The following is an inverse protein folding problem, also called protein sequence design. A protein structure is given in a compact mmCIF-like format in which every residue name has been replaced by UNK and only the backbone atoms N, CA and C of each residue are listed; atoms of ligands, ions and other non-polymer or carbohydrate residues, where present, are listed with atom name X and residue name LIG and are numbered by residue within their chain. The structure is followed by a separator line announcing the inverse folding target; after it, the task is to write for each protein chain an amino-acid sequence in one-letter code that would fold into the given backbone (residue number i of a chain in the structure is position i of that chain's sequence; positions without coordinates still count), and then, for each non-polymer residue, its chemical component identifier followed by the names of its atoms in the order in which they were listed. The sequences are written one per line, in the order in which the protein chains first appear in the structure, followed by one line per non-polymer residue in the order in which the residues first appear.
data_IF_122624245007
#
_entry.id   IF_122624245007
#
_cell.length_a   1.000
_cell.length_b   1.000
_cell.length_c   1.000
_cell.angle_alpha   90.00
_cell.angle_beta   90.00
_cell.angle_gamma   90.00
#
_symmetry.space_group_name_H-M   'P 1'
#
loop_
_entity.id
_entity.type
_entity.pdbx_description
1 polymer ?
#
# COMPACT_ATOMS: atom_id res chain seq x y z
N UNK A 1 -34.10 18.88 -63.08
CA UNK A 1 -33.29 17.56 -61.70
C UNK A 1 -34.64 17.32 -61.45
N UNK A 2 -35.49 16.38 -61.77
CA UNK A 2 -36.82 15.54 -61.80
C UNK A 2 -37.02 15.56 -60.32
N UNK A 3 -38.00 15.76 -59.58
CA UNK A 3 -38.83 15.79 -58.30
C UNK A 3 -38.96 14.05 -57.74
N UNK A 4 -39.38 13.31 -58.75
CA UNK A 4 -38.67 11.95 -58.22
C UNK A 4 -37.55 11.24 -57.66
N UNK A 5 -36.14 11.80 -58.33
CA UNK A 5 -34.98 11.75 -57.81
C UNK A 5 -34.55 12.01 -56.78
N UNK A 6 -35.30 13.51 -56.47
CA UNK A 6 -34.84 14.54 -54.64
C UNK A 6 -35.58 13.54 -53.56
N UNK A 7 -36.66 12.90 -53.91
CA UNK A 7 -37.35 12.15 -53.56
C UNK A 7 -37.21 10.81 -53.29
N UNK A 8 -36.47 10.38 -54.17
CA UNK A 8 -35.78 8.70 -53.99
C UNK A 8 -34.18 8.97 -53.32
N UNK A 9 -33.41 10.02 -53.65
CA UNK A 9 -32.62 10.10 -52.64
C UNK A 9 -32.20 10.61 -51.24
N UNK A 10 -33.58 11.00 -50.87
CA UNK A 10 -34.08 11.75 -49.59
C UNK A 10 -34.51 10.26 -49.11
N UNK A 11 -35.12 9.69 -49.42
CA UNK A 11 -35.48 8.42 -49.09
C UNK A 11 -34.29 7.15 -48.49
N UNK A 12 -33.51 7.03 -49.37
CA UNK A 12 -31.56 6.37 -49.42
C UNK A 12 -31.02 7.26 -48.04
N UNK A 13 -31.29 8.26 -48.33
CA UNK A 13 -30.47 8.93 -47.13
C UNK A 13 -31.39 9.05 -45.94
N UNK A 14 -32.07 9.05 -45.46
CA UNK A 14 -33.24 8.40 -44.13
C UNK A 14 -32.82 6.74 -44.23
N UNK A 15 -32.67 6.08 -44.97
CA UNK A 15 -32.70 4.12 -44.81
C UNK A 15 -31.29 4.34 -44.27
N UNK A 16 -30.09 5.04 -44.99
CA UNK A 16 -28.51 4.95 -44.19
C UNK A 16 -28.50 5.47 -43.16
N UNK A 17 -29.32 6.88 -43.05
CA UNK A 17 -29.24 7.02 -41.20
C UNK A 17 -30.03 6.34 -40.19
N UNK A 18 -31.19 5.62 -40.64
CA UNK A 18 -31.51 4.61 -39.52
C UNK A 18 -31.04 3.41 -39.42
N UNK A 19 -30.26 3.26 -40.92
CA UNK A 19 -29.17 1.53 -40.49
C UNK A 19 -27.78 2.13 -39.35
N UNK A 20 -27.72 3.11 -39.79
CA UNK A 20 -25.79 3.42 -39.19
C UNK A 20 -26.76 3.70 -37.96
N UNK A 21 -27.71 4.62 -37.15
CA UNK A 21 -27.97 4.51 -35.88
C UNK A 21 -28.66 3.03 -35.34
N UNK A 22 -28.80 2.41 -35.93
CA UNK A 22 -29.19 0.79 -35.44
C UNK A 22 -27.59 0.16 -35.07
N UNK A 23 -26.70 0.35 -36.26
CA UNK A 23 -25.43 -0.28 -35.64
C UNK A 23 -24.86 0.02 -34.60
N UNK A 24 -24.53 1.74 -34.47
CA UNK A 24 -24.11 1.76 -33.62
C UNK A 24 -24.94 1.88 -32.29
N UNK A 25 -26.18 1.79 -31.83
CA UNK A 25 -27.05 1.41 -30.75
C UNK A 25 -26.44 0.00 -30.86
N UNK A 26 -26.28 -1.01 -31.64
CA UNK A 26 -26.40 -2.29 -31.63
C UNK A 26 -24.46 -2.87 -30.88
N UNK A 27 -24.21 -1.54 -31.35
CA UNK A 27 -22.26 -1.62 -31.52
C UNK A 27 -22.02 -1.28 -29.58
N UNK A 28 -23.05 -0.40 -28.89
CA UNK A 28 -23.11 0.30 -27.89
C UNK A 28 -23.54 -0.34 -26.85
N UNK A 29 -24.91 -1.30 -27.43
CA UNK A 29 -25.05 -2.51 -26.45
C UNK A 29 -24.70 -3.32 -26.36
N UNK A 30 -23.67 -3.92 -26.96
CA UNK A 30 -22.69 -5.16 -26.98
C UNK A 30 -21.36 -4.43 -26.19
N UNK A 31 -20.75 -3.41 -25.95
CA UNK A 31 -19.94 -2.51 -25.34
C UNK A 31 -20.28 -2.28 -23.73
N UNK A 32 -21.20 -2.09 -23.89
CA UNK A 32 -21.92 -1.96 -22.50
C UNK A 32 -21.91 -3.53 -21.62
N UNK A 33 -23.04 -4.59 -22.62
CA UNK A 33 -23.07 -5.60 -22.06
C UNK A 33 -21.62 -6.61 -21.58
N UNK A 34 -21.12 -6.04 -22.63
CA UNK A 34 -19.09 -6.58 -22.21
C UNK A 34 -18.85 -6.33 -21.07
N UNK A 35 -18.23 -5.10 -20.90
CA UNK A 35 -17.73 -4.54 -19.89
C UNK A 35 -18.84 -4.44 -18.21
N UNK A 36 -20.26 -4.86 -18.75
CA UNK A 36 -20.84 -5.15 -17.12
C UNK A 36 -20.39 -6.91 -16.93
N UNK A 37 -20.45 -7.13 -18.01
CA UNK A 37 -20.21 -9.11 -17.74
C UNK A 37 -18.29 -9.33 -16.89
N UNK A 38 -17.58 -8.04 -17.60
CA UNK A 38 -16.47 -8.01 -16.74
C UNK A 38 -16.62 -7.91 -15.66
N UNK A 39 -16.69 -7.13 -15.13
CA UNK A 39 -17.93 -6.66 -13.69
C UNK A 39 -17.89 -7.62 -13.00
N UNK A 40 -18.78 -8.29 -13.40
CA UNK A 40 -19.55 -8.83 -12.77
C UNK A 40 -19.28 -10.38 -12.65
N UNK A 41 -17.53 -11.04 -13.67
CA UNK A 41 -16.76 -12.16 -13.21
C UNK A 41 -15.70 -11.70 -11.81
N UNK A 42 -15.33 -9.95 -11.98
CA UNK A 42 -14.30 -9.74 -11.18
C UNK A 42 -14.79 -9.84 -10.10
N UNK A 43 -15.86 -9.10 -9.56
CA UNK A 43 -16.99 -9.39 -8.26
C UNK A 43 -17.58 -10.73 -8.44
N UNK A 44 -17.45 -11.70 -8.81
CA UNK A 44 -17.75 -13.33 -8.52
C UNK A 44 -16.45 -13.87 -7.97
N UNK A 45 -15.45 -14.03 -8.84
CA UNK A 45 -14.45 -14.28 -8.33
C UNK A 45 -13.82 -13.67 -7.02
N UNK A 46 -13.96 -12.36 -6.84
CA UNK A 46 -13.89 -11.74 -5.22
C UNK A 46 -14.58 -12.05 -4.32
N UNK A 47 -15.77 -12.56 -4.49
CA UNK A 47 -16.86 -13.57 -3.79
C UNK A 47 -16.61 -14.77 -3.79
N UNK A 48 -16.11 -15.38 -4.41
CA UNK A 48 -15.66 -16.56 -4.24
C UNK A 48 -14.52 -16.68 -3.25
N UNK A 49 -13.32 -16.14 -3.59
CA UNK A 49 -12.37 -15.73 -2.62
C UNK A 49 -12.68 -15.66 -1.48
N UNK A 50 -13.50 -14.84 -1.12
CA UNK A 50 -13.79 -14.35 0.34
C UNK A 50 -14.69 -15.54 0.34
N UNK A 51 -15.50 -16.33 0.28
CA UNK A 51 -16.46 -16.87 0.76
C UNK A 51 -14.99 -18.34 1.18
N UNK A 52 -13.94 -18.58 0.38
CA UNK A 52 -13.21 -19.80 0.70
C UNK A 52 -12.33 -19.23 1.80
N UNK A 53 -11.39 -17.95 1.67
CA UNK A 53 -10.96 -17.40 3.18
C UNK A 53 -12.39 -17.69 4.12
N UNK A 54 -13.28 -16.76 4.38
CA UNK A 54 -14.37 -17.56 5.49
C UNK A 54 -14.76 -18.43 5.62
N UNK A 55 -14.59 -19.25 4.68
CA UNK A 55 -15.02 -20.92 5.54
C UNK A 55 -13.26 -21.82 5.57
N UNK A 56 -12.34 -21.00 5.52
CA UNK A 56 -11.15 -21.48 5.90
C UNK A 56 -11.09 -21.17 7.46
N UNK A 57 -11.30 -19.64 7.43
CA UNK A 57 -11.07 -19.19 9.02
C UNK A 57 -12.07 -19.33 10.23
N UNK A 58 -13.15 -19.92 9.93
CA UNK A 58 -14.40 -19.90 10.28
C UNK A 58 -14.08 -21.61 10.82
N UNK A 59 -13.55 -22.45 9.88
CA UNK A 59 -13.25 -23.78 10.16
C UNK A 59 -11.54 -23.63 11.26
N UNK A 60 -11.60 -22.66 12.34
CA UNK A 60 -10.41 -21.93 12.78
C UNK A 60 -10.64 -23.58 14.28
N UNK A 61 -10.71 -24.45 13.90
CA UNK A 61 -10.08 -25.32 14.93
C UNK A 61 -10.07 -26.85 14.09
N UNK A 62 -9.17 -26.96 12.74
CA UNK A 62 -8.71 -28.50 12.14
C UNK A 62 -7.48 -28.44 13.62
N UNK A 63 -7.85 -29.00 14.35
CA UNK A 63 -7.10 -29.52 15.91
C UNK A 63 -5.77 -30.16 15.14
N UNK A 64 -4.92 -29.30 15.28
CA UNK A 64 -3.40 -29.41 14.52
C UNK A 64 -3.01 -30.82 15.28
N UNK A 65 -3.42 -31.36 16.48
CA UNK A 65 -3.24 -32.65 17.17
C UNK A 65 -3.10 -33.80 16.40
N UNK A 66 -3.12 -33.96 15.06
CA UNK A 66 -3.01 -35.31 14.28
C UNK A 66 -1.20 -35.20 14.25
N UNK A 67 -1.14 -36.51 15.60
CA UNK A 67 -0.18 -37.21 15.53
C UNK A 67 -0.13 -38.47 14.35
N UNK A 68 0.80 -38.16 13.49
CA UNK A 68 0.96 -39.11 12.48
C UNK A 68 1.98 -40.23 13.18
N UNK A 69 0.75 -41.57 13.05
CA UNK A 69 1.43 -42.53 13.27
C UNK A 69 3.03 -42.72 12.95
N UNK A 70 3.93 -43.83 13.60
CA UNK A 70 5.37 -43.31 13.67
C UNK A 70 5.25 -44.04 12.14
N UNK A 71 4.57 -45.05 11.76
CA UNK A 71 5.16 -45.31 10.18
C UNK A 71 4.88 -44.22 8.79
N UNK A 72 4.22 -43.14 9.51
CA UNK A 72 3.84 -42.32 8.30
C UNK A 72 4.63 -40.78 8.23
N UNK A 73 5.67 -40.73 9.45
CA UNK A 73 6.74 -39.87 9.48
C UNK A 73 7.89 -39.86 8.61
N UNK A 74 8.01 -40.07 7.34
CA UNK A 74 9.03 -40.12 6.55
C UNK A 74 7.90 -38.96 5.01
N UNK A 75 8.76 -37.80 5.16
CA UNK A 75 8.28 -36.42 3.90
C UNK A 75 8.90 -36.68 3.08
N UNK A 76 10.36 -37.28 3.02
CA UNK A 76 10.91 -37.21 1.33
C UNK A 76 12.00 -37.95 1.59
N UNK A 77 12.42 -38.42 0.68
CA UNK A 77 13.78 -39.69 0.68
C UNK A 77 14.43 -38.90 -0.22
N UNK A 78 15.64 -38.62 0.32
CA UNK A 78 17.17 -38.02 -0.61
C UNK A 78 17.85 -39.07 -0.82
N UNK A 79 18.65 -39.14 -1.91
CA UNK A 79 19.43 -40.01 -1.94
C UNK A 79 20.75 -39.36 -2.13
N UNK A 80 22.00 -39.56 -1.68
CA UNK A 80 23.11 -38.83 -1.97
C UNK A 80 24.21 -39.87 -1.74
N UNK A 81 24.71 -39.78 -3.25
CA UNK A 81 25.55 -40.93 -3.51
C UNK A 81 27.08 -39.88 -3.15
N UNK A 82 27.63 -40.59 -1.15
CA UNK A 82 28.80 -40.43 -1.53
C UNK A 82 30.06 -41.58 -2.04
N UNK A 83 30.74 -40.91 -2.08
CA UNK A 83 32.14 -41.41 -3.24
C UNK A 83 32.53 -42.92 -2.65
N UNK A 84 32.46 -42.96 -0.97
CA UNK A 84 32.86 -43.73 -0.48
C UNK A 84 32.23 -44.83 0.56
N UNK A 85 31.24 -43.80 1.01
CA UNK A 85 29.79 -44.83 1.53
C UNK A 85 28.64 -45.42 0.84
N UNK A 86 28.88 -45.15 -0.68
CA UNK A 86 27.71 -45.25 -2.15
C UNK A 86 26.29 -44.62 -1.51
N UNK A 87 25.76 -45.11 -1.87
CA UNK A 87 23.87 -44.19 -2.20
C UNK A 87 23.77 -43.97 -0.82
N UNK A 88 23.39 -43.21 0.00
CA UNK A 88 22.78 -43.27 1.22
C UNK A 88 21.53 -42.56 0.91
N UNK A 89 20.22 -43.38 1.90
CA UNK A 89 19.15 -42.57 1.91
C UNK A 89 18.85 -41.77 2.83
N UNK A 90 18.49 -40.84 2.93
CA UNK A 90 18.64 -40.12 4.14
C UNK A 90 16.64 -39.81 4.04
N UNK A 91 16.11 -39.81 5.09
CA UNK A 91 14.69 -39.48 5.52
C UNK A 91 14.57 -38.29 6.14
N UNK A 92 14.03 -37.26 5.57
CA UNK A 92 13.74 -35.86 5.99
C UNK A 92 12.56 -36.23 6.97
N UNK A 93 12.10 -35.67 7.59
CA UNK A 93 11.20 -34.94 8.67
C UNK A 93 10.19 -34.12 7.81
N UNK A 94 9.36 -34.34 8.19
CA UNK A 94 7.76 -33.67 7.73
C UNK A 94 7.89 -32.30 8.14
N UNK A 95 8.14 -31.84 9.04
CA UNK A 95 8.84 -30.47 9.58
C UNK A 95 9.53 -29.94 8.75
N UNK A 96 10.60 -30.31 8.43
CA UNK A 96 11.95 -29.78 7.54
C UNK A 96 11.42 -29.52 5.88
N UNK A 97 10.08 -29.55 5.52
CA UNK A 97 8.86 -29.34 4.38
C UNK A 97 8.12 -28.31 4.71
N UNK A 98 7.73 -27.94 6.21
CA UNK A 98 7.16 -27.10 6.14
C UNK A 98 7.23 -25.48 6.08
N UNK A 99 7.06 -25.71 5.07
CA UNK A 99 7.97 -23.79 4.49
C UNK A 99 6.51 -22.77 4.81
N UNK A 100 5.43 -23.45 5.36
CA UNK A 100 4.47 -22.41 5.73
C UNK A 100 3.42 -23.12 6.83
N UNK A 101 3.18 -22.41 8.01
CA UNK A 101 2.87 -22.66 9.32
C UNK A 101 1.61 -21.29 9.73
N UNK A 102 1.01 -21.41 11.18
CA UNK A 102 0.20 -19.98 11.38
C UNK A 102 0.78 -18.96 11.87
N UNK A 103 2.16 -19.02 11.94
CA UNK A 103 2.61 -17.65 12.46
C UNK A 103 3.13 -16.69 11.51
N UNK A 104 2.91 -17.84 9.94
CA UNK A 104 2.72 -16.56 8.99
C UNK A 104 1.68 -15.75 8.34
N UNK A 105 0.76 -16.07 8.94
CA UNK A 105 -1.13 -15.38 8.81
C UNK A 105 -0.44 -14.43 9.97
N UNK A 106 0.06 -14.41 10.92
CA UNK A 106 0.16 -13.44 12.03
C UNK A 106 1.54 -12.36 11.35
N UNK A 107 1.91 -12.74 10.86
CA UNK A 107 3.09 -11.90 10.23
C UNK A 107 2.28 -11.27 9.24
N UNK A 108 1.95 -12.00 8.26
CA UNK A 108 1.00 -11.25 7.02
C UNK A 108 -0.01 -10.05 7.62
N UNK A 109 -0.31 -10.30 8.78
CA UNK A 109 -1.49 -9.41 9.24
C UNK A 109 -0.73 -8.25 9.98
N UNK A 110 -0.03 -9.01 10.59
CA UNK A 110 0.80 -7.61 10.64
C UNK A 110 1.22 -6.36 10.00
N UNK A 111 1.91 -7.45 9.19
CA UNK A 111 2.51 -6.60 7.87
C UNK A 111 1.23 -5.67 7.03
N UNK A 112 0.08 -6.07 6.83
CA UNK A 112 -0.89 -5.60 6.08
C UNK A 112 -1.57 -4.39 7.56
N UNK A 113 -1.42 -4.39 8.87
CA UNK A 113 -1.27 -3.61 9.28
C UNK A 113 -0.87 -2.12 9.29
N UNK A 114 0.29 -2.78 9.30
CA UNK A 114 1.75 -1.67 9.43
C UNK A 114 1.74 -0.53 8.39
N UNK A 115 1.27 -1.41 6.79
CA UNK A 115 1.02 -0.83 5.69
C UNK A 115 -0.38 0.05 5.64
N UNK A 116 -1.33 -0.10 5.99
CA UNK A 116 -2.59 0.11 6.56
C UNK A 116 -2.28 1.83 7.11
N UNK A 117 -1.29 1.61 8.39
CA UNK A 117 -1.28 2.80 9.37
C UNK A 117 -0.42 3.60 8.50
N UNK A 118 0.74 3.83 7.55
CA UNK A 118 1.21 4.22 6.68
C UNK A 118 0.75 4.71 5.50
N UNK A 119 -0.51 4.24 5.14
CA UNK A 119 -1.49 4.32 3.89
C UNK A 119 -2.22 5.63 4.97
N UNK A 120 -2.95 5.51 5.97
CA UNK A 120 -3.52 6.56 6.39
C UNK A 120 -2.96 7.53 6.55
N UNK A 121 -1.32 8.18 7.66
CA UNK A 121 -0.43 8.64 7.48
C UNK A 121 -0.04 9.59 6.06
N UNK A 122 0.05 9.01 5.07
CA UNK A 122 0.20 9.65 3.63
C UNK A 122 -1.49 10.11 3.48
N UNK A 123 -2.24 9.68 3.74
CA UNK A 123 -3.51 10.14 3.24
C UNK A 123 -3.93 11.74 4.04
N UNK A 124 -4.28 11.41 5.45
CA UNK A 124 -4.17 12.39 6.14
C UNK A 124 -3.13 14.28 5.88
N UNK A 125 -2.05 13.56 5.78
CA UNK A 125 -1.01 14.53 5.89
C UNK A 125 -0.78 14.93 4.26
N UNK A 126 -0.88 14.12 2.95
CA UNK A 126 -0.62 14.43 1.89
C UNK A 126 -1.13 14.09 1.13
N UNK A 127 -2.56 13.37 1.29
CA UNK A 127 -3.72 13.32 -0.20
C UNK A 127 -3.46 14.52 -1.25
N UNK A 128 -3.20 15.80 -0.50
CA UNK A 128 -3.71 16.81 -1.97
C UNK A 128 -1.77 17.22 -2.90
N UNK A 129 -0.94 16.59 -2.01
CA UNK A 129 0.63 16.48 -2.74
C UNK A 129 0.70 15.47 -4.00
N UNK A 130 1.58 16.46 -4.66
CA UNK A 130 2.33 15.24 -5.47
C UNK A 130 2.64 14.29 -5.34
N UNK A 131 3.23 12.58 -5.81
CA UNK A 131 3.25 11.73 -5.75
C UNK A 131 4.78 11.60 -5.15
N UNK A 132 5.35 12.56 -5.09
CA UNK A 132 6.61 12.99 -4.46
C UNK A 132 6.68 12.98 -3.33
N UNK A 133 5.99 14.29 -3.05
CA UNK A 133 5.27 14.65 -2.02
C UNK A 133 4.80 13.81 -0.92
N UNK A 134 3.73 13.00 -1.22
CA UNK A 134 3.47 11.62 -0.48
C UNK A 134 4.26 10.72 -0.05
N UNK A 135 5.32 10.72 -1.01
CA UNK A 135 6.41 9.62 -1.10
C UNK A 135 7.39 10.61 -0.01
N UNK A 136 7.46 11.31 -0.10
CA UNK A 136 8.74 12.34 1.00
C UNK A 136 8.05 11.79 2.69
N UNK A 137 6.61 12.13 2.41
CA UNK A 137 6.22 11.93 4.06
C UNK A 137 6.55 10.51 4.68
N UNK A 138 5.69 9.61 3.54
CA UNK A 138 6.30 8.08 3.61
C UNK A 138 7.56 8.04 4.08
N UNK A 139 8.41 8.21 3.49
CA UNK A 139 10.01 8.06 4.09
C UNK A 139 10.09 8.75 5.17
N UNK A 140 9.76 9.96 5.77
CA UNK A 140 9.83 10.54 7.04
C UNK A 140 9.19 9.38 8.04
N UNK A 141 8.57 8.94 8.04
CA UNK A 141 8.32 7.95 8.80
C UNK A 141 8.86 6.48 8.80
N UNK A 142 9.28 6.29 7.91
CA UNK A 142 10.22 5.30 7.61
C UNK A 142 11.55 5.12 8.09
N UNK A 143 12.01 6.71 8.00
CA UNK A 143 13.38 7.19 9.02
C UNK A 143 12.73 7.14 10.21
N UNK A 144 11.97 7.78 10.89
CA UNK A 144 11.62 7.32 12.45
C UNK A 144 11.22 6.12 12.43
N UNK A 145 11.19 5.29 12.24
CA UNK A 145 10.76 3.80 12.31
C UNK A 145 12.52 3.28 12.72
N UNK A 146 13.62 3.88 11.84
CA UNK A 146 15.14 3.33 11.61
C UNK A 146 15.61 4.01 12.73
N UNK A 147 15.41 5.32 13.41
CA UNK A 147 15.77 6.02 14.48
C UNK A 147 15.44 5.83 15.71
N UNK A 148 16.54 5.43 16.38
CA UNK A 148 16.35 5.17 17.88
C UNK A 148 15.90 5.94 19.06
N UNK A 149 15.41 7.06 18.37
CA UNK A 149 14.28 7.93 18.88
C UNK A 149 12.87 7.78 19.00
N UNK A 150 12.36 7.19 18.09
CA UNK A 150 11.02 6.86 17.73
C UNK A 150 10.94 5.28 17.70
N UNK A 151 9.62 5.13 17.93
CA UNK A 151 8.85 3.75 17.75
C UNK A 151 9.65 3.02 16.86
N UNK A 152 9.89 1.47 17.13
CA UNK A 152 9.93 1.10 15.88
C UNK A 152 9.10 -0.14 14.97
N UNK A 153 8.10 0.74 14.95
CA UNK A 153 7.23 0.07 14.07
C UNK A 153 6.37 1.28 13.56
N UNK A 154 5.78 1.17 12.22
CA UNK A 154 4.99 1.87 11.65
C UNK A 154 3.94 2.33 12.20
N UNK A 155 2.65 1.49 12.86
CA UNK A 155 1.65 1.98 13.72
C UNK A 155 2.28 2.43 14.99
N UNK A 156 3.59 2.47 15.51
CA UNK A 156 4.06 2.66 16.48
C UNK A 156 4.43 4.72 16.20
N UNK A 157 4.98 4.54 15.12
CA UNK A 157 5.23 6.47 15.16
C UNK A 157 4.09 6.93 14.17
N UNK A 158 3.09 6.19 13.96
CA UNK A 158 2.04 7.44 13.24
C UNK A 158 0.75 7.41 14.34
N UNK A 159 1.09 6.64 15.41
CA UNK A 159 -0.09 6.74 16.44
C UNK A 159 0.88 7.29 17.78
N UNK A 160 2.10 8.29 17.63
CA UNK A 160 2.58 8.26 19.09
C UNK A 160 1.48 9.66 19.47
N UNK A 161 1.82 9.23 20.77
CA UNK A 161 0.83 10.19 21.89
C UNK A 161 -0.87 10.12 21.72
N UNK A 162 -1.02 9.51 20.35
CA UNK A 162 -2.55 9.26 20.53
C UNK A 162 -3.58 9.05 21.57
N UNK A 163 -2.61 8.53 22.41
CA UNK A 163 -3.06 8.37 23.78
C UNK A 163 -3.18 9.63 25.03
N UNK A 164 -2.19 10.23 24.76
CA UNK A 164 -1.95 11.72 25.66
C UNK A 164 -2.62 12.42 25.62
N UNK A 165 -2.99 13.45 26.89
CA UNK A 165 -3.78 14.55 26.39
C UNK A 165 -2.71 15.87 26.36
N UNK A 166 -1.17 15.44 26.09
CA UNK A 166 -0.07 16.71 25.53
C UNK A 166 -0.36 17.00 24.00
N UNK A 167 -0.79 15.88 23.23
CA UNK A 167 -0.54 16.20 21.74
C UNK A 167 -0.11 15.02 21.18
N UNK A 168 -0.35 14.81 19.76
CA UNK A 168 -0.36 13.59 19.01
C UNK A 168 0.93 14.13 17.79
N UNK A 169 1.55 13.21 17.92
CA UNK A 169 2.77 13.35 16.20
C UNK A 169 1.99 13.57 15.38
N UNK A 170 0.36 13.28 14.73
CA UNK A 170 0.38 13.23 13.31
C UNK A 170 -1.47 13.81 14.11
N UNK A 171 -1.25 14.97 13.95
CA UNK A 171 -2.98 15.57 14.42
C UNK A 171 -4.45 14.96 14.08
N UNK A 172 -3.94 13.85 13.41
CA UNK A 172 -5.11 13.12 12.08
C UNK A 172 -5.71 12.23 13.43
N UNK A 173 -4.59 12.05 14.39
CA UNK A 173 -4.77 10.82 15.28
C UNK A 173 -5.95 11.21 16.34
N UNK A 174 -6.02 12.69 16.35
CA UNK A 174 -6.52 12.87 17.65
C UNK A 174 -7.67 14.26 17.35
N UNK A 175 -7.69 14.46 16.33
CA UNK A 175 -9.09 15.57 16.12
C UNK A 175 -10.29 15.43 15.29
N UNK A 176 -10.53 14.26 15.50
CA UNK A 176 -11.29 13.09 14.55
C UNK A 176 -11.23 13.02 13.39
N UNK A 177 -10.04 13.62 12.66
CA UNK A 177 -10.44 13.18 11.11
C UNK A 177 -10.98 11.47 10.92
N UNK A 178 -10.65 10.74 11.70
CA UNK A 178 -10.68 9.23 11.37
C UNK A 178 -12.03 8.52 11.58
N UNK A 179 -12.73 9.90 11.52
CA UNK A 179 -14.78 9.22 12.09
C UNK A 179 -14.50 9.16 10.51
N UNK A 180 -14.32 9.75 9.52
CA UNK A 180 -14.05 9.77 8.21
C UNK A 180 -13.13 9.06 7.46
N UNK A 181 -13.56 7.86 7.09
CA UNK A 181 -12.85 6.59 6.11
C UNK A 181 -12.24 6.90 5.17
N UNK A 182 -10.95 7.10 4.75
CA UNK A 182 -10.40 7.04 3.46
C UNK A 182 -11.27 6.83 2.41
N UNK A 183 -11.03 7.57 1.18
CA UNK A 183 -11.77 6.82 0.12
C UNK A 183 -11.25 7.67 -1.05
N UNK A 184 -11.64 6.82 -2.38
CA UNK A 184 -11.29 7.78 -3.57
C UNK A 184 -10.40 7.68 -4.17
N UNK A 185 -10.02 7.57 -5.53
CA UNK A 185 -8.92 8.38 -5.87
C UNK A 185 -7.76 8.90 -5.00
N UNK A 186 -7.44 9.58 -4.20
CA UNK A 186 -6.48 9.61 -3.19
C UNK A 186 -5.87 8.98 -2.44
N UNK A 187 -7.23 8.14 -1.83
CA UNK A 187 -6.90 7.05 -0.74
C UNK A 187 -6.21 5.79 -1.45
N UNK A 188 -6.57 5.35 -2.75
CA UNK A 188 -6.00 4.09 -3.59
C UNK A 188 -4.26 4.43 -3.92
N UNK A 189 -3.95 6.05 -4.34
CA UNK A 189 -2.62 6.63 -4.51
C UNK A 189 -1.85 6.64 -3.35
N UNK A 190 -2.41 6.84 -2.00
CA UNK A 190 -1.95 7.01 -0.83
C UNK A 190 -1.61 5.34 -0.28
N UNK A 191 -2.38 4.14 -0.57
CA UNK A 191 -1.63 2.88 -0.40
C UNK A 191 -0.61 2.34 -1.49
N UNK A 192 -0.85 3.02 -2.37
CA UNK A 192 0.41 2.38 -3.21
C UNK A 192 1.64 3.18 -3.04
N UNK A 193 1.51 4.29 -2.61
CA UNK A 193 2.65 5.30 -2.33
C UNK A 193 3.00 4.55 -1.00
N UNK A 194 2.42 4.31 -0.20
CA UNK A 194 2.65 3.14 1.26
C UNK A 194 3.32 1.97 0.88
N UNK A 195 2.95 1.05 0.22
CA UNK A 195 3.48 -0.11 -0.27
C UNK A 195 5.00 0.05 -1.51
N UNK A 196 5.35 1.55 -1.93
CA UNK A 196 6.10 1.54 -2.56
C UNK A 196 7.09 1.71 -1.59
N UNK A 197 7.02 2.69 -0.73
CA UNK A 197 8.10 3.40 0.42
C UNK A 197 8.07 2.08 1.47
N UNK A 198 7.30 1.02 1.76
CA UNK A 198 7.38 0.11 2.60
C UNK A 198 8.57 -1.09 1.78
N UNK A 199 8.10 -1.14 0.49
CA UNK A 199 9.17 -2.01 -0.07
C UNK A 199 10.33 -1.46 -0.02
N UNK A 200 10.45 -0.47 0.20
CA UNK A 200 12.23 0.43 -0.11
C UNK A 200 12.77 0.98 -1.43
N UNK A 201 11.06 0.94 -2.19
CA UNK A 201 11.38 1.69 -3.50
C UNK A 201 11.61 3.15 -3.69
N UNK A 202 12.70 3.83 -3.89
CA UNK A 202 13.04 5.08 -4.36
C UNK A 202 14.06 5.19 -3.78
N UNK A 203 14.30 6.33 -3.92
CA UNK A 203 15.77 7.33 -3.53
C UNK A 203 14.91 8.11 -2.67
N UNK A 204 15.41 8.16 -1.05
CA UNK A 204 15.04 8.76 -0.42
C UNK A 204 15.34 10.61 -0.58
N UNK A 205 14.27 11.41 -0.64
CA UNK A 205 13.84 12.64 -1.43
C UNK A 205 14.07 13.95 -0.50
N UNK A 206 13.48 13.36 1.13
CA UNK A 206 14.09 14.33 1.70
C UNK A 206 15.52 14.32 2.57
N UNK A 207 16.96 13.62 2.19
CA UNK A 207 17.65 13.74 2.46
C UNK A 207 18.03 12.93 4.39
N UNK A 208 17.29 12.26 4.67
CA UNK A 208 17.00 11.50 5.61
C UNK A 208 15.91 12.50 7.18
N UNK A 209 15.34 13.18 6.38
CA UNK A 209 14.28 13.51 7.58
C UNK A 209 13.87 12.94 8.19
N UNK A 210 13.16 13.89 9.60
CA UNK A 210 12.52 13.14 10.38
C UNK A 210 11.57 13.89 10.98
N UNK A 211 12.01 15.35 10.58
CA UNK A 211 10.22 15.76 10.47
C UNK A 211 10.30 16.87 9.69
N UNK A 212 8.46 17.58 9.45
CA UNK A 212 8.30 18.47 8.55
C UNK A 212 7.38 19.19 9.18
N UNK A 213 6.90 20.53 8.58
CA UNK A 213 5.61 21.07 8.35
C UNK A 213 5.56 21.80 7.20
N UNK A 214 4.38 22.10 7.52
CA UNK A 214 4.05 22.84 6.32
C UNK A 214 4.38 24.53 6.49
N UNK A 215 4.24 24.95 4.84
CA UNK A 215 4.74 26.50 5.11
C UNK A 215 3.96 27.35 5.27
N UNK A 216 2.53 26.79 5.76
CA UNK A 216 1.99 28.10 6.84
C UNK A 216 1.76 28.51 8.14
N UNK A 217 2.67 27.40 9.16
CA UNK A 217 3.21 27.59 10.56
C UNK A 217 4.67 27.21 10.77
N UNK A 218 5.51 27.92 11.57
CA UNK A 218 6.93 28.22 11.84
C UNK A 218 6.83 27.62 13.16
N UNK A 219 7.19 26.54 13.47
CA UNK A 219 6.87 26.06 15.20
C UNK A 219 8.23 25.96 15.45
N UNK A 220 8.17 26.32 16.56
CA UNK A 220 9.76 26.67 17.44
C UNK A 220 10.67 25.23 17.60
N UNK A 221 10.31 24.26 17.27
CA UNK A 221 11.31 23.31 17.59
C UNK A 221 12.10 23.14 16.26
N UNK A 222 11.94 23.62 14.78
CA UNK A 222 12.68 23.84 13.64
C UNK A 222 13.99 24.69 14.03
N UNK A 223 14.02 25.52 14.89
CA UNK A 223 15.47 26.19 15.22
C UNK A 223 16.37 25.58 15.14
N UNK A 224 16.01 24.39 16.31
CA UNK A 224 17.29 23.46 16.36
C UNK A 224 17.33 22.09 15.38
N UNK A 225 17.02 22.21 14.42
CA UNK A 225 16.92 21.34 13.03
C UNK A 225 17.32 21.88 11.89
N UNK A 226 18.14 21.03 11.33
CA UNK A 226 19.12 21.20 10.14
C UNK A 226 17.73 21.12 9.08
N UNK A 227 17.30 22.33 8.34
CA UNK A 227 15.84 21.84 6.72
C UNK A 227 16.88 21.45 6.01
N UNK A 228 16.26 20.19 4.92
CA UNK A 228 16.72 19.71 4.28
C UNK A 228 16.50 19.78 2.58
N UNK A 229 15.20 19.87 2.63
CA UNK A 229 14.25 20.01 1.39
C UNK A 229 13.03 20.69 1.87
N UNK A 230 12.65 21.27 0.47
CA UNK A 230 10.93 21.89 0.31
C UNK A 230 10.76 20.90 -0.61
N UNK A 231 9.33 19.91 -0.63
CA UNK A 231 8.85 19.65 -1.87
C UNK A 231 7.17 20.12 -1.16
N UNK A 232 6.42 20.20 -2.36
CA UNK A 232 5.42 20.99 -2.32
C UNK A 232 5.01 22.28 -1.20
N UNK A 233 3.97 21.85 -0.26
CA UNK A 233 3.69 22.68 0.49
C UNK A 233 4.63 22.07 1.50
N UNK A 234 5.20 21.16 1.93
CA UNK A 234 5.89 20.98 2.91
C UNK A 234 7.66 21.30 2.91
N UNK A 235 8.72 21.80 4.22
CA UNK A 235 9.41 21.35 4.59
C UNK A 235 9.97 20.62 5.41
N UNK A 236 11.29 19.80 5.19
CA UNK A 236 11.51 19.16 5.52
C UNK A 236 13.08 19.33 6.81
N UNK A 237 13.04 18.82 7.93
CA UNK A 237 14.09 18.73 8.60
C UNK A 237 14.89 17.31 8.84
N UNK A 238 16.10 17.33 9.32
CA UNK A 238 16.74 16.50 10.19
C UNK A 238 17.36 16.89 11.70
N UNK A 239 18.05 15.69 12.47
CA UNK A 239 18.61 16.55 13.84
C UNK A 239 20.12 16.92 12.91
N UNK A 240 20.37 17.72 13.30
CA UNK A 240 21.96 17.97 13.32
C UNK A 240 23.16 16.62 13.35
N UNK A 241 23.62 17.10 12.82
CA UNK A 241 25.19 15.72 13.20
C UNK A 241 26.13 16.59 14.12
N UNK A 242 27.16 15.89 14.65
CA UNK A 242 27.80 16.55 15.86
C UNK A 242 28.82 17.40 15.27
N UNK A 243 28.88 17.61 14.04
CA UNK A 243 30.06 18.59 13.00
C UNK A 243 28.93 19.99 13.05
N UNK A 244 27.87 19.85 12.74
CA UNK A 244 26.90 21.05 12.25
C UNK A 244 26.62 21.34 13.47
N UNK A 245 25.96 20.83 14.91
CA UNK A 245 26.44 21.48 15.63
C UNK A 245 27.63 22.42 16.25
N UNK A 246 29.00 21.80 16.20
CA UNK A 246 29.71 22.43 16.57
C UNK A 246 30.74 23.16 15.86
N UNK A 247 30.05 23.66 14.23
CA UNK A 247 29.95 24.68 13.71
C UNK A 247 28.95 25.69 13.82
N UNK A 248 28.04 25.51 14.24
CA UNK A 248 27.03 26.45 14.81
C UNK A 248 26.08 27.12 13.78
N UNK A 249 26.20 25.88 12.50
CA UNK A 249 25.34 26.06 11.66
C UNK A 249 23.15 26.01 11.54
N UNK A 250 23.44 25.89 12.59
CA UNK A 250 21.76 26.19 12.89
C UNK A 250 21.53 28.04 13.38
N UNK A 251 22.39 28.26 13.79
CA UNK A 251 22.23 30.50 13.87
C UNK A 251 22.32 31.29 12.61
N UNK A 252 22.32 30.63 11.71
CA UNK A 252 22.27 31.79 10.51
C UNK A 252 21.43 31.43 9.33
N UNK A 253 19.66 31.11 9.60
CA UNK A 253 18.68 31.15 9.08
C UNK A 253 18.01 32.26 8.72
N UNK A 254 18.56 33.57 9.94
CA UNK A 254 17.78 34.30 9.89
C UNK A 254 18.71 35.75 9.13
N UNK A 255 19.57 35.44 8.36
CA UNK A 255 20.20 36.44 7.26
C UNK A 255 19.71 36.36 5.95
#
# INVERSE_FOLDING_TARGET
MNLDDARSQQKQLATAFHMLAALVLCALTILVLNLASARAREQDETLQWQRLAGTYLARGDVDTDWQAPRTLRIASILLESDSEAGAILRARSLDDLQTFDSSHFSTAANLTSEVDCLSRAIYYEARSESFVGQLAVAQVIMNRVRHPAYPSTICGVVFEGAERMTGCQFTFTCDGSMIREPRGRSWRRSQLVAQHAFMGFGRDVTRRATHYHTVAVDPYWNDNLVRTRRIGTHIFYRFPTRRERDAGILRERDA
#
